data_IF_675644723915
#
_entry.id   IF_675644723915
#
_cell.length_a   1.000
_cell.length_b   1.000
_cell.length_c   1.000
_cell.angle_alpha   90.00
_cell.angle_beta   90.00
_cell.angle_gamma   90.00
#
_symmetry.space_group_name_H-M   'P 1'
#
loop_
_entity.id
_entity.type
_entity.pdbx_description
1 polymer ?
#
# COMPACT_ATOMS: atom_id res chain seq x y z
N UNK A 1 -14.81 -3.47 -10.68
CA UNK A 1 -14.94 -4.99 -9.62
C UNK A 1 -13.30 -4.24 -9.00
N UNK A 2 -13.63 -4.28 -7.48
CA UNK A 2 -12.57 -4.06 -6.65
C UNK A 2 -11.34 -5.16 -6.26
N UNK A 3 -9.63 -4.89 -6.58
CA UNK A 3 -9.03 -6.15 -6.31
C UNK A 3 -9.54 -6.63 -5.54
N UNK A 4 -10.41 -7.66 -4.45
CA UNK A 4 -10.60 -8.61 -3.31
C UNK A 4 -8.78 -8.64 -3.50
N UNK A 5 -8.51 -9.72 -2.71
CA UNK A 5 -6.97 -10.65 -2.04
C UNK A 5 -6.98 -11.62 -3.64
N UNK A 6 -7.78 -11.52 -4.21
CA UNK A 6 -7.35 -11.97 -5.69
C UNK A 6 -6.53 -11.04 -6.93
N UNK A 7 -6.17 -10.28 -6.35
CA UNK A 7 -4.67 -9.33 -6.48
C UNK A 7 -3.69 -10.52 -5.70
N UNK A 8 -3.29 -11.06 -5.18
CA UNK A 8 -2.07 -11.92 -4.23
C UNK A 8 -2.44 -13.35 -4.77
N UNK A 9 -3.59 -13.92 -5.85
CA UNK A 9 -3.91 -14.92 -6.18
C UNK A 9 -3.03 -14.59 -7.64
N UNK A 10 -3.05 -14.15 -8.37
CA UNK A 10 -3.31 -13.07 -9.62
C UNK A 10 -1.58 -12.36 -9.61
N UNK A 11 -0.87 -11.94 -8.89
CA UNK A 11 -0.06 -11.03 -8.82
C UNK A 11 1.16 -10.99 -9.98
N UNK A 12 1.34 -12.02 -10.34
CA UNK A 12 2.26 -11.90 -11.69
C UNK A 12 1.74 -11.43 -12.79
N UNK A 13 0.31 -11.63 -13.00
CA UNK A 13 -0.42 -10.77 -14.29
C UNK A 13 -0.72 -9.11 -13.92
N UNK A 14 -0.85 -9.14 -12.36
CA UNK A 14 -0.91 -7.31 -12.07
C UNK A 14 0.78 -6.79 -12.34
N UNK A 15 2.10 -7.33 -11.81
CA UNK A 15 2.93 -7.27 -11.57
C UNK A 15 3.37 -6.55 -13.15
N UNK A 16 2.92 -7.03 -14.15
CA UNK A 16 3.58 -7.62 -15.05
C UNK A 16 2.72 -6.28 -16.46
N UNK A 17 1.69 -6.23 -15.76
CA UNK A 17 0.32 -5.31 -16.60
C UNK A 17 1.01 -3.60 -16.53
N UNK A 18 2.01 -2.86 -15.64
CA UNK A 18 2.29 -1.98 -15.81
C UNK A 18 3.51 -2.08 -15.88
N UNK A 19 4.37 -0.82 -15.97
CA UNK A 19 5.94 -0.21 -15.69
C UNK A 19 6.00 -0.90 -14.32
N UNK A 20 5.39 0.02 -13.15
CA UNK A 20 5.41 0.27 -11.66
C UNK A 20 4.05 -0.27 -11.68
N UNK A 21 4.39 -1.52 -10.43
CA UNK A 21 3.38 -1.75 -9.96
C UNK A 21 3.03 -1.57 -8.32
N UNK A 22 2.66 -1.31 -7.56
CA UNK A 22 2.48 -1.46 -5.69
C UNK A 22 1.05 -2.43 -5.84
N UNK A 23 0.94 -2.79 -4.80
CA UNK A 23 -0.68 -2.12 -3.80
C UNK A 23 -0.70 -2.00 -1.96
N UNK A 24 -1.30 -1.34 -1.41
CA UNK A 24 -1.68 -1.32 -0.34
C UNK A 24 -2.94 -2.40 0.10
N UNK A 25 -2.43 -3.38 1.12
CA UNK A 25 -3.70 -4.27 1.71
C UNK A 25 -3.98 -3.60 2.99
N UNK A 26 -5.45 -3.76 2.95
CA UNK A 26 -6.11 -2.77 4.11
C UNK A 26 -6.22 -4.25 5.77
N UNK A 27 -5.25 -4.28 6.30
CA UNK A 27 -5.63 -5.12 7.49
C UNK A 27 -7.14 -5.08 7.75
N UNK A 28 -7.52 -6.80 8.64
CA UNK A 28 -8.96 -6.92 8.60
C UNK A 28 -10.08 -6.58 7.75
N UNK A 29 -9.61 -6.45 6.77
CA UNK A 29 -10.71 -6.30 5.54
C UNK A 29 -10.03 -7.21 4.26
N UNK A 30 -10.90 -7.45 3.52
CA UNK A 30 -10.31 -8.24 2.55
C UNK A 30 -10.32 -7.46 0.95
N UNK A 31 -9.79 -5.85 1.42
CA UNK A 31 -9.77 -4.94 0.75
C UNK A 31 -8.13 -4.67 0.11
N UNK A 32 -7.51 -3.99 -1.08
CA UNK A 32 -6.81 -3.83 -1.41
C UNK A 32 -6.46 -2.52 -2.21
N UNK A 33 -5.87 -1.27 -2.31
CA UNK A 33 -5.71 -0.68 -3.16
C UNK A 33 -4.56 -0.85 -4.11
N UNK A 34 -4.81 -0.97 -5.49
CA UNK A 34 -3.51 -1.16 -6.67
C UNK A 34 -3.13 0.35 -7.17
N UNK A 35 -2.11 0.28 -7.22
CA UNK A 35 -1.24 1.38 -7.83
C UNK A 35 -0.79 0.87 -9.19
N UNK A 36 -0.83 1.38 -10.21
CA UNK A 36 0.07 1.10 -12.10
C UNK A 36 0.11 2.43 -11.89
N UNK A 37 1.77 2.48 -12.88
CA UNK A 37 2.24 3.55 -13.26
C UNK A 37 2.92 3.64 -14.48
N UNK A 38 2.74 4.22 -15.57
CA UNK A 38 3.31 4.00 -17.15
C UNK A 38 3.58 5.28 -17.45
N UNK A 39 4.57 5.73 -18.11
CA UNK A 39 4.74 6.73 -19.07
C UNK A 39 3.98 7.22 -20.01
N UNK A 40 3.95 8.05 -19.80
CA UNK A 40 2.73 8.63 -20.85
C UNK A 40 3.30 9.96 -21.41
N UNK A 41 2.44 10.71 -22.24
CA UNK A 41 2.81 11.74 -23.24
C UNK A 41 1.35 12.47 -22.98
N UNK A 42 0.34 12.01 -22.34
CA UNK A 42 -0.70 12.52 -22.05
C UNK A 42 -0.39 13.88 -21.33
N UNK A 43 -1.52 14.69 -21.29
CA UNK A 43 -1.58 16.26 -20.52
C UNK A 43 -1.63 15.92 -18.84
N UNK A 44 -1.26 16.89 -18.54
CA UNK A 44 -1.47 16.94 -16.70
C UNK A 44 -2.53 16.89 -16.47
N UNK A 45 -2.83 15.67 -15.77
CA UNK A 45 -4.26 15.23 -14.70
C UNK A 45 -4.38 15.31 -13.35
N UNK A 46 -5.07 15.61 -12.68
CA UNK A 46 -5.40 15.61 -11.32
C UNK A 46 -6.32 16.49 -10.75
N UNK A 47 -6.57 16.23 -9.47
CA UNK A 47 -7.24 17.29 -9.16
C UNK A 47 -6.48 17.47 -7.47
N UNK A 48 -6.12 18.56 -7.30
CA UNK A 48 -5.42 18.71 -5.49
C UNK A 48 -6.93 19.08 -4.79
N UNK A 49 -7.27 18.70 -3.58
CA UNK A 49 -7.92 19.36 -2.33
C UNK A 49 -7.49 18.89 -1.50
N UNK A 50 -7.18 20.54 -1.09
CA UNK A 50 -6.57 20.41 0.34
C UNK A 50 -7.27 19.87 1.51
N UNK A 51 -8.79 19.95 1.20
CA UNK A 51 -9.74 19.46 2.19
C UNK A 51 -9.87 17.43 2.31
N UNK A 52 -9.53 17.25 0.95
CA UNK A 52 -9.34 15.95 1.14
C UNK A 52 -8.23 15.22 1.16
N UNK A 53 -7.19 16.14 0.86
CA UNK A 53 -5.72 15.88 1.10
C UNK A 53 -5.14 16.02 2.48
N UNK A 54 -5.65 16.97 3.03
CA UNK A 54 -4.98 17.45 4.37
C UNK A 54 -6.15 17.42 5.58
N UNK A 55 -7.06 17.97 5.15
CA UNK A 55 -8.56 17.84 6.23
C UNK A 55 -9.03 16.29 6.65
N UNK A 56 -9.36 15.69 5.73
CA UNK A 56 -9.56 14.28 5.54
C UNK A 56 -8.39 13.23 6.18
N UNK A 57 -7.57 13.52 4.46
CA UNK A 57 -6.44 12.56 4.74
C UNK A 57 -5.09 12.54 5.68
N UNK A 58 -5.34 13.45 6.07
CA UNK A 58 -4.31 13.63 7.06
C UNK A 58 -4.96 13.64 8.41
N UNK A 59 -5.50 15.26 8.56
CA UNK A 59 -5.48 15.21 10.02
C UNK A 59 -6.64 14.52 10.83
N UNK A 60 -7.82 14.87 10.27
CA UNK A 60 -8.75 13.12 10.86
C UNK A 60 -8.53 11.93 10.78
N UNK A 61 -7.80 11.69 9.98
CA UNK A 61 -7.16 10.57 10.50
C UNK A 61 -5.90 10.01 11.50
N UNK A 62 -5.13 11.36 11.25
CA UNK A 62 -4.07 11.34 12.34
C UNK A 62 -4.34 11.25 13.97
N UNK A 63 -6.03 12.26 13.63
CA UNK A 63 -6.82 12.22 15.03
C UNK A 63 -7.40 10.71 15.55
N UNK A 64 -8.10 10.05 14.42
CA UNK A 64 -8.64 8.71 14.99
C UNK A 64 -7.53 7.62 15.02
N UNK A 65 -6.69 8.36 14.37
CA UNK A 65 -5.36 6.86 15.23
C UNK A 65 -4.55 7.22 16.79
N UNK A 66 -4.61 8.58 16.49
CA UNK A 66 -4.16 8.92 18.46
C UNK A 66 -5.45 8.13 19.19
N UNK A 67 -6.23 8.38 18.80
CA UNK A 67 -7.41 7.82 19.90
C UNK A 67 -7.09 5.61 19.52
N UNK A 68 -6.76 5.87 18.96
CA UNK A 68 -6.87 4.04 18.53
C UNK A 68 -5.46 3.75 19.52
N UNK A 69 -4.75 4.30 19.99
CA UNK A 69 -3.53 4.25 20.77
C UNK A 69 -3.87 3.94 22.29
N UNK A 70 -5.20 4.47 22.55
CA UNK A 70 -5.87 3.96 23.74
C UNK A 70 -6.66 3.11 23.81
N UNK A 71 -7.07 3.03 22.54
CA UNK A 71 -8.40 1.85 22.06
C UNK A 71 -8.34 1.26 21.11
N UNK A 72 -7.63 0.44 21.14
CA UNK A 72 -7.00 -0.19 19.43
C UNK A 72 -8.02 -1.24 18.62
N UNK A 73 -9.24 -1.47 19.95
CA UNK A 73 -10.25 -2.12 19.03
C UNK A 73 -11.23 -1.33 17.49
N UNK A 74 -10.56 -0.14 17.61
CA UNK A 74 -10.93 1.39 16.97
C UNK A 74 -10.51 0.95 15.74
N UNK A 75 -9.38 -0.05 15.41
CA UNK A 75 -8.18 0.05 14.33
C UNK A 75 -9.02 -0.35 13.24
N UNK A 76 -9.95 -1.58 12.94
CA UNK A 76 -10.59 -2.29 11.78
C UNK A 76 -11.32 -1.39 11.64
N UNK A 77 -11.90 -0.29 12.30
CA UNK A 77 -13.10 0.11 11.70
C UNK A 77 -12.67 1.76 11.30
N UNK A 78 -11.51 2.38 11.38
CA UNK A 78 -10.84 3.16 11.04
C UNK A 78 -10.33 2.72 9.44
N UNK A 79 -10.05 1.63 9.58
CA UNK A 79 -8.84 1.19 8.57
C UNK A 79 -10.50 1.10 7.40
N UNK A 80 -11.39 0.30 7.87
CA UNK A 80 -12.79 -0.16 6.74
C UNK A 80 -13.08 1.05 6.25
N UNK A 81 -13.32 2.61 7.69
CA UNK A 81 -13.88 4.10 6.89
C UNK A 81 -13.10 4.67 6.11
N UNK A 82 -11.30 4.34 6.42
CA UNK A 82 -10.25 4.83 5.69
C UNK A 82 -10.84 4.46 3.85
N UNK A 83 -10.25 3.23 3.56
CA UNK A 83 -10.75 2.50 2.80
C UNK A 83 -11.59 3.09 1.83
N UNK A 84 -13.06 3.10 2.68
CA UNK A 84 -14.33 3.51 1.97
C UNK A 84 -14.52 4.61 1.83
N UNK A 85 -13.46 5.58 2.03
CA UNK A 85 -13.81 7.11 1.31
C UNK A 85 -12.29 7.04 0.67
N UNK A 86 -11.25 6.58 0.50
CA UNK A 86 -10.12 6.54 -0.36
C UNK A 86 -10.16 5.78 -1.30
N UNK A 87 -9.99 4.34 -1.38
CA UNK A 87 -10.00 3.06 -1.35
C UNK A 87 -10.75 2.82 -2.71
N UNK A 88 -12.27 3.34 -2.32
CA UNK A 88 -13.51 2.86 -3.48
C UNK A 88 -13.60 3.51 -4.76
N UNK A 89 -12.64 4.52 -5.19
CA UNK A 89 -12.90 5.17 -6.10
C UNK A 89 -11.30 5.02 -6.94
N UNK A 90 -11.50 4.69 -8.14
CA UNK A 90 -10.19 5.07 -8.73
C UNK A 90 -10.11 6.70 -9.20
N UNK A 91 -8.79 6.79 -9.31
CA UNK A 91 -8.52 8.23 -9.19
C UNK A 91 -7.06 8.40 -10.35
N UNK A 92 -7.09 8.47 -11.28
CA UNK A 92 -6.02 8.83 -12.05
C UNK A 92 -5.47 10.60 -12.00
N UNK A 93 -3.69 10.15 -11.97
CA UNK A 93 -3.02 10.92 -11.53
C UNK A 93 -1.67 11.06 -12.94
N UNK A 94 -1.49 12.11 -13.81
CA UNK A 94 -0.44 12.36 -14.86
C UNK A 94 0.09 13.71 -14.52
N UNK A 95 1.46 13.42 -14.13
CA UNK A 95 2.22 14.47 -13.70
C UNK A 95 3.57 13.85 -14.03
N UNK A 96 4.58 14.85 -13.79
CA UNK A 96 6.38 14.53 -13.44
C UNK A 96 6.44 13.53 -12.72
N UNK A 97 7.16 12.65 -13.11
CA UNK A 97 7.28 11.08 -12.51
C UNK A 97 7.30 11.81 -10.73
N UNK A 98 8.01 12.74 -10.34
CA UNK A 98 8.77 12.71 -8.72
C UNK A 98 7.55 13.06 -8.20
N UNK A 99 6.35 13.80 -9.31
CA UNK A 99 5.07 14.46 -7.64
C UNK A 99 3.89 13.11 -8.23
N UNK A 100 4.12 12.05 -8.89
CA UNK A 100 3.33 10.91 -9.21
C UNK A 100 4.08 10.05 -7.98
N UNK A 101 5.28 9.45 -7.65
CA UNK A 101 5.80 8.71 -6.76
C UNK A 101 5.87 9.04 -5.53
N UNK A 102 6.35 10.37 -5.45
CA UNK A 102 6.66 10.81 -3.55
C UNK A 102 5.32 11.25 -3.47
N UNK A 103 4.87 10.81 -1.77
CA UNK A 103 3.63 10.98 -1.63
C UNK A 103 4.19 11.60 -0.09
N UNK A 104 3.26 12.95 0.84
CA UNK A 104 3.69 13.14 1.93
C UNK A 104 3.30 12.13 3.35
N UNK A 105 4.28 11.85 3.64
CA UNK A 105 4.30 10.61 4.55
C UNK A 105 3.93 11.61 6.18
N UNK A 106 2.77 12.27 6.38
CA UNK A 106 2.36 13.57 6.90
C UNK A 106 2.50 13.02 8.95
N UNK A 107 2.78 11.59 9.01
CA UNK A 107 2.59 11.29 10.47
C UNK A 107 3.87 10.58 10.36
N UNK A 108 4.46 10.02 11.32
CA UNK A 108 5.57 9.55 12.01
C UNK A 108 4.86 7.91 12.05
N UNK A 109 5.66 6.89 11.65
CA UNK A 109 5.52 5.74 11.77
C UNK A 109 6.10 5.03 12.22
N UNK A 110 6.36 3.48 12.85
CA UNK A 110 7.38 2.91 13.31
C UNK A 110 6.98 1.78 12.29
N UNK A 111 8.55 1.65 11.16
CA UNK A 111 7.77 0.65 9.95
C UNK A 111 8.97 -0.33 9.95
N UNK A 112 8.53 -1.84 9.85
CA UNK A 112 9.42 -2.94 9.39
C UNK A 112 9.24 -3.17 8.29
N UNK A 113 10.66 -3.34 7.37
CA UNK A 113 10.68 -3.56 6.12
C UNK A 113 11.09 -5.43 5.59
N UNK A 114 10.41 -6.12 4.95
CA UNK A 114 11.48 -7.26 4.89
C UNK A 114 11.35 -7.40 3.12
N UNK A 115 12.70 -7.94 2.62
CA UNK A 115 12.70 -8.03 1.21
C UNK A 115 12.79 -9.69 0.67
N UNK A 116 11.74 -10.21 0.09
CA UNK A 116 11.82 -11.38 0.01
C UNK A 116 12.16 -11.45 -1.44
N UNK A 117 12.38 -13.15 -2.27
CA UNK A 117 12.24 -13.30 -3.42
C UNK A 117 10.72 -13.06 -3.82
N UNK A 118 10.40 -12.57 -4.86
CA UNK A 118 9.17 -12.19 -5.57
C UNK A 118 8.33 -13.30 -5.69
N UNK A 119 8.23 -14.54 -5.95
CA UNK A 119 7.98 -16.03 -6.20
C UNK A 119 7.45 -16.11 -4.94
N UNK A 120 7.90 -15.70 -3.77
CA UNK A 120 7.41 -16.23 -2.46
C UNK A 120 6.43 -15.16 -1.99
N UNK A 121 6.19 -14.25 -2.57
CA UNK A 121 5.23 -12.94 -2.26
C UNK A 121 3.94 -13.48 -1.87
N UNK A 122 3.09 -13.93 -2.70
CA UNK A 122 1.78 -14.63 -2.49
C UNK A 122 1.67 -15.36 -1.21
N UNK A 123 2.48 -16.22 -0.85
CA UNK A 123 2.51 -17.67 0.48
C UNK A 123 2.59 -16.23 1.35
N UNK A 124 3.95 -15.51 1.66
CA UNK A 124 4.14 -15.04 2.67
C UNK A 124 3.07 -13.75 3.46
N UNK A 125 2.20 -13.03 1.99
CA UNK A 125 0.65 -12.25 2.05
C UNK A 125 -0.22 -13.59 2.72
N UNK A 126 -0.23 -14.27 2.49
CA UNK A 126 -1.33 -15.26 2.89
C UNK A 126 -0.90 -15.67 4.54
N UNK A 127 0.06 -16.07 4.85
CA UNK A 127 0.53 -16.18 6.12
C UNK A 127 0.80 -14.97 6.82
N UNK A 128 0.89 -14.23 6.71
CA UNK A 128 0.79 -12.50 7.49
C UNK A 128 -0.81 -12.26 7.43
N UNK A 129 -1.51 -12.77 6.70
CA UNK A 129 -2.75 -12.03 6.91
C UNK A 129 -3.48 -13.32 8.36
N UNK A 130 -3.34 -14.26 7.80
CA UNK A 130 -3.81 -15.04 8.79
C UNK A 130 -2.97 -15.39 10.41
N UNK A 131 -2.09 -14.60 10.45
CA UNK A 131 -0.92 -14.21 11.35
C UNK A 131 -1.91 -12.94 12.58
N UNK A 132 -2.17 -12.14 11.63
CA UNK A 132 -2.60 -10.98 12.07
C UNK A 132 -4.11 -10.82 12.27
N UNK A 133 -4.92 -11.94 11.86
CA UNK A 133 -6.11 -11.69 12.23
C UNK A 133 -6.52 -12.72 13.73
N UNK A 134 -5.42 -13.70 13.79
CA UNK A 134 -5.14 -14.70 15.04
C UNK A 134 -4.90 -13.74 15.58
N UNK A 135 -3.55 -13.10 15.81
CA UNK A 135 -3.12 -12.32 16.92
C UNK A 135 -3.88 -11.75 17.19
N UNK A 136 -4.61 -10.76 16.52
CA UNK A 136 -5.50 -9.34 16.95
C UNK A 136 -4.42 -8.58 16.78
N UNK A 137 -3.19 -8.67 16.47
CA UNK A 137 -2.47 -7.25 16.00
C UNK A 137 -2.84 -6.59 15.71
N UNK A 138 -2.77 -5.17 16.03
CA UNK A 138 -3.10 -3.85 15.85
C UNK A 138 -2.57 -3.40 14.39
N UNK A 139 -2.35 -3.63 13.45
CA UNK A 139 -2.35 -3.35 12.21
C UNK A 139 -3.04 -1.85 11.81
N UNK A 140 -2.54 -0.69 12.48
CA UNK A 140 -3.40 0.60 12.04
C UNK A 140 -3.27 1.26 10.79
N UNK A 141 -1.98 0.85 9.87
CA UNK A 141 -2.15 1.32 8.54
C UNK A 141 -1.90 0.27 7.64
N UNK A 142 -2.53 0.43 6.32
CA UNK A 142 -2.15 -0.40 5.71
C UNK A 142 -0.78 -1.17 5.26
N UNK A 143 -0.20 -2.43 4.67
CA UNK A 143 0.64 -2.73 4.45
C UNK A 143 1.03 -2.27 2.56
N UNK A 144 1.92 -2.03 2.83
CA UNK A 144 2.58 -1.68 1.48
C UNK A 144 3.37 -3.27 0.72
N UNK A 145 3.06 -3.52 -0.59
CA UNK A 145 3.54 -4.80 -1.55
C UNK A 145 4.19 -3.88 -2.13
N UNK A 146 5.45 -3.79 -2.30
CA UNK A 146 6.01 -3.34 -3.44
C UNK A 146 6.70 -4.45 -4.68
N UNK A 147 7.57 -4.50 -5.63
CA UNK A 147 7.72 -5.16 -6.87
C UNK A 147 9.30 -4.51 -7.14
N UNK A 148 10.18 -4.90 -7.18
CA UNK A 148 11.54 -4.47 -8.04
C UNK A 148 11.84 -5.65 -8.52
N UNK A 149 12.68 -5.40 -9.93
CA UNK A 149 13.51 -6.39 -10.72
C UNK A 149 14.61 -6.71 -10.09
N UNK A 150 15.32 -7.91 -10.29
CA UNK A 150 16.39 -8.27 -10.16
C UNK A 150 17.54 -7.11 -10.93
N UNK A 151 18.87 -6.79 -10.38
CA UNK A 151 19.59 -6.15 -10.79
C UNK A 151 21.39 -6.83 -10.67
N UNK A 152 22.30 -6.52 -11.42
CA UNK A 152 23.77 -6.94 -11.34
C UNK A 152 24.67 -5.65 -10.65
N UNK A 153 23.67 -5.44 -9.58
CA UNK A 153 24.79 -4.29 -8.17
C UNK A 153 25.03 -4.53 -7.33
N UNK A 154 26.29 -5.19 -7.17
CA UNK A 154 26.68 -6.11 -5.50
C UNK A 154 25.73 -5.79 -4.44
N UNK A 155 25.93 -4.84 -4.27
CA UNK A 155 25.38 -4.07 -2.88
C UNK A 155 23.82 -3.69 -2.99
N UNK A 156 23.19 -4.17 -3.97
CA UNK A 156 21.40 -3.62 -4.10
C UNK A 156 21.11 -5.09 -3.39
N UNK A 157 20.47 -4.70 -2.76
CA UNK A 157 19.23 -5.89 -2.01
C UNK A 157 18.21 -6.72 -2.78
N UNK A 158 18.73 -6.21 -4.41
CA UNK A 158 17.65 -6.82 -5.32
C UNK A 158 18.80 -7.85 -6.46
N UNK A 159 20.40 -8.16 -5.51
CA UNK A 159 21.34 -8.53 -6.63
C UNK A 159 20.98 -9.91 -7.16
N UNK A 160 20.59 -9.99 -8.44
CA UNK A 160 20.39 -11.52 -9.45
C UNK A 160 18.86 -12.14 -8.83
N UNK A 161 17.88 -10.99 -8.47
CA UNK A 161 16.91 -11.36 -7.31
C UNK A 161 15.81 -10.62 -7.99
N UNK A 162 14.70 -10.85 -8.38
CA UNK A 162 13.33 -10.46 -8.64
C UNK A 162 13.05 -10.40 -7.07
N UNK A 163 12.36 -9.41 -6.20
CA UNK A 163 12.34 -9.03 -4.53
C UNK A 163 11.24 -8.18 -5.04
N UNK A 164 10.40 -8.70 -3.64
CA UNK A 164 9.14 -8.38 -3.16
C UNK A 164 9.40 -7.65 -2.03
N UNK A 165 8.96 -6.07 -1.52
CA UNK A 165 9.57 -5.61 -0.46
C UNK A 165 7.77 -5.49 0.07
N UNK A 166 7.96 -5.86 1.72
CA UNK A 166 6.59 -5.96 2.41
C UNK A 166 6.93 -5.04 3.55
N UNK A 167 6.38 -3.88 3.35
CA UNK A 167 6.02 -2.67 4.54
C UNK A 167 4.89 -2.84 5.29
N UNK A 168 5.13 -2.73 6.73
CA UNK A 168 4.40 -3.49 8.10
C UNK A 168 4.48 -2.23 8.82
N UNK A 169 3.19 -0.95 8.85
CA UNK A 169 3.57 -0.08 9.62
C UNK A 169 3.08 -0.57 11.22
N UNK A 170 3.16 -0.13 12.11
CA UNK A 170 3.51 -0.41 14.06
C UNK A 170 3.26 0.91 14.76
#
# INVERSE_FOLDING_TARGET
LFPKLQVIENLDVYVTSSEHFRFMWYPFTESVICYSANRTKEERKGKDSWFWDMGVGYYLLQFLLWISTFVSRLVPLINRAHFNVFGKTPADKIDRSDRVFNFNCLFKQYVMEWAIPRSKAGVVLFELKAWIENSRFPAHFPIEVRFVKSDNIYLSPCYMQDSCYINIIM
#
